data_IF_457821782016
#
_entry.id   IF_457821782016
#
_cell.length_a   1.000
_cell.length_b   1.000
_cell.length_c   1.000
_cell.angle_alpha   90.00
_cell.angle_beta   90.00
_cell.angle_gamma   90.00
#
_symmetry.space_group_name_H-M   'P 1'
#
loop_
_entity.id
_entity.type
_entity.pdbx_description
1 polymer ?
#
# COMPACT_ATOMS: atom_id res chain seq x y z
N UNK A 1 30.20 -35.09 -6.36
CA UNK A 1 29.82 -34.14 -6.04
C UNK A 1 28.05 -34.34 -7.06
N UNK A 2 27.35 -35.39 -6.78
CA UNK A 2 26.23 -35.40 -8.24
C UNK A 2 25.48 -33.95 -7.99
N UNK A 3 25.04 -33.75 -8.94
CA UNK A 3 23.62 -32.97 -9.30
C UNK A 3 22.80 -33.67 -9.20
N UNK A 4 22.24 -33.05 -7.68
CA UNK A 4 20.73 -33.48 -7.83
C UNK A 4 19.78 -32.98 -8.87
N UNK A 5 19.22 -33.74 -9.90
CA UNK A 5 18.55 -33.38 -10.78
C UNK A 5 17.50 -32.79 -9.81
N UNK A 6 17.02 -31.51 -10.26
CA UNK A 6 15.65 -30.83 -10.15
C UNK A 6 14.46 -31.91 -11.29
N UNK A 7 13.43 -32.40 -10.58
CA UNK A 7 12.37 -33.30 -10.43
C UNK A 7 11.62 -31.79 -11.84
N UNK A 8 11.47 -32.21 -12.74
CA UNK A 8 10.52 -31.00 -13.45
C UNK A 8 9.11 -31.41 -13.27
N UNK A 9 8.82 -32.62 -13.09
CA UNK A 9 7.32 -32.47 -12.40
C UNK A 9 6.72 -31.65 -11.22
N UNK A 10 7.63 -31.76 -10.91
CA UNK A 10 7.64 -30.69 -9.55
C UNK A 10 7.66 -28.95 -9.80
N UNK A 11 8.25 -28.63 -10.91
CA UNK A 11 8.29 -27.47 -11.79
C UNK A 11 7.09 -27.15 -11.97
N UNK A 12 6.67 -27.83 -13.29
CA UNK A 12 5.46 -28.11 -13.73
C UNK A 12 4.07 -27.74 -12.96
N UNK A 13 4.24 -28.76 -11.70
CA UNK A 13 2.81 -28.06 -11.03
C UNK A 13 3.18 -26.96 -10.24
N UNK A 14 3.74 -26.56 -9.82
CA UNK A 14 3.97 -24.95 -9.23
C UNK A 14 3.47 -23.78 -10.27
N UNK A 15 4.08 -24.43 -11.43
CA UNK A 15 3.35 -23.23 -12.80
C UNK A 15 1.92 -23.61 -12.65
N UNK A 16 1.46 -24.52 -12.74
CA UNK A 16 0.46 -24.84 -13.21
C UNK A 16 -0.95 -24.14 -11.92
N UNK A 17 -0.72 -24.39 -10.81
CA UNK A 17 -0.97 -23.98 -9.55
C UNK A 17 -1.47 -22.29 -9.51
N UNK A 18 -0.04 -21.61 -9.81
CA UNK A 18 0.06 -19.85 -10.46
C UNK A 18 -1.00 -19.67 -11.24
N UNK A 19 -0.97 -20.58 -12.49
CA UNK A 19 -2.19 -20.38 -13.66
C UNK A 19 -3.51 -20.45 -12.92
N UNK A 20 -3.84 -21.36 -12.29
CA UNK A 20 -5.34 -21.92 -11.91
C UNK A 20 -5.54 -20.53 -10.84
N UNK A 21 -4.47 -20.10 -9.61
CA UNK A 21 -4.44 -18.60 -8.98
C UNK A 21 -4.93 -17.46 -9.59
N UNK A 22 -3.50 -17.48 -10.56
CA UNK A 22 -4.56 -16.23 -11.69
C UNK A 22 -5.87 -16.06 -12.06
N UNK A 23 -6.36 -17.23 -12.73
CA UNK A 23 -7.61 -17.45 -12.84
C UNK A 23 -8.46 -17.52 -12.42
N UNK A 24 -8.80 -17.70 -10.82
CA UNK A 24 -9.21 -17.72 -9.72
C UNK A 24 -9.64 -16.16 -9.13
N UNK A 25 -8.18 -15.44 -9.36
CA UNK A 25 -8.14 -13.68 -9.24
C UNK A 25 -8.94 -13.54 -10.20
N UNK A 26 -8.53 -13.58 -11.27
CA UNK A 26 -9.74 -13.10 -12.29
C UNK A 26 -11.37 -13.11 -12.16
N UNK A 27 -11.76 -14.95 -11.90
CA UNK A 27 -13.37 -15.05 -11.30
C UNK A 27 -13.23 -13.84 -10.41
N UNK A 28 -12.68 -14.11 -9.26
CA UNK A 28 -13.13 -13.21 -8.29
C UNK A 28 -12.91 -11.72 -8.81
N UNK A 29 -12.89 -11.62 -8.95
CA UNK A 29 -12.47 -9.78 -9.44
C UNK A 29 -14.05 -9.44 -10.83
N UNK A 30 -14.44 -10.48 -11.34
CA UNK A 30 -15.45 -10.57 -12.28
C UNK A 30 -16.76 -10.89 -11.27
N UNK A 31 -16.69 -11.44 -10.18
CA UNK A 31 -17.78 -11.47 -9.30
C UNK A 31 -18.14 -10.96 -8.35
N UNK A 32 -16.96 -10.00 -7.82
CA UNK A 32 -17.23 -8.56 -7.17
C UNK A 32 -17.50 -7.54 -8.18
N UNK A 33 -17.22 -7.48 -9.33
CA UNK A 33 -17.91 -6.32 -10.38
C UNK A 33 -19.55 -6.64 -10.55
N UNK A 34 -19.74 -7.72 -10.35
CA UNK A 34 -20.93 -8.18 -10.59
C UNK A 34 -21.70 -8.05 -9.49
N UNK A 35 -21.43 -8.19 -8.32
CA UNK A 35 -22.26 -8.40 -6.99
C UNK A 35 -22.56 -6.25 -7.05
N UNK A 36 -21.53 -5.53 -7.25
CA UNK A 36 -21.50 -4.43 -7.09
C UNK A 36 -22.81 -3.77 -8.23
N UNK A 37 -23.24 -4.13 -9.69
CA UNK A 37 -24.26 -4.35 -10.75
C UNK A 37 -25.28 -4.59 -9.98
N UNK A 38 -25.31 -5.83 -9.49
CA UNK A 38 -26.28 -6.40 -9.17
C UNK A 38 -27.07 -5.41 -7.71
N UNK A 39 -26.35 -5.15 -7.33
CA UNK A 39 -26.31 -4.26 -5.68
C UNK A 39 -27.32 -3.53 -5.48
N UNK A 40 -27.11 -2.18 -6.74
CA UNK A 40 -27.02 -1.40 -7.63
C UNK A 40 -28.47 -1.37 -8.37
N UNK A 41 -28.77 -2.43 -8.62
CA UNK A 41 -30.13 -2.64 -9.26
C UNK A 41 -31.31 -2.98 -8.67
N UNK A 42 -30.50 -3.90 -7.55
CA UNK A 42 -31.61 -4.36 -6.08
C UNK A 42 -32.20 -2.77 -5.39
N UNK A 43 -30.84 -1.59 -5.32
CA UNK A 43 -31.67 -0.78 -4.73
C UNK A 43 -32.05 0.25 -5.67
N UNK A 44 -32.27 0.36 -6.54
CA UNK A 44 -33.23 0.82 -7.90
C UNK A 44 -34.83 0.37 -8.48
N UNK A 45 -34.91 -0.93 -8.09
CA UNK A 45 -36.29 -2.17 -8.38
C UNK A 45 -35.78 -3.44 -7.34
N UNK A 46 -37.53 -3.28 -6.73
CA UNK A 46 -37.49 -4.19 -5.85
C UNK A 46 -38.02 -5.76 -6.44
N UNK A 47 -37.04 -6.15 -7.21
CA UNK A 47 -37.12 -7.39 -8.30
C UNK A 47 -36.65 -8.36 -7.67
N UNK A 48 -37.37 -10.03 -7.06
CA UNK A 48 -37.33 -10.79 -6.16
C UNK A 48 -36.52 -11.63 -7.03
N UNK A 49 -36.31 -11.20 -8.34
CA UNK A 49 -34.89 -12.55 -9.30
C UNK A 49 -33.83 -11.45 -9.33
N UNK A 50 -33.72 -10.38 -8.99
CA UNK A 50 -32.24 -9.94 -8.93
C UNK A 50 -31.79 -9.99 -7.31
N UNK A 51 -32.81 -10.43 -6.23
CA UNK A 51 -31.70 -10.44 -4.74
C UNK A 51 -31.92 -12.15 -5.08
N UNK A 52 -32.30 -13.15 -5.84
CA UNK A 52 -31.36 -14.03 -5.85
C UNK A 52 -30.54 -14.37 -6.76
N UNK A 53 -30.27 -13.66 -7.27
CA UNK A 53 -29.20 -13.74 -8.23
C UNK A 53 -27.81 -12.77 -7.53
N UNK A 54 -28.20 -11.51 -6.77
CA UNK A 54 -27.23 -11.55 -5.40
C UNK A 54 -27.08 -12.13 -4.56
N UNK A 55 -27.85 -12.79 -4.10
CA UNK A 55 -27.34 -14.25 -3.49
C UNK A 55 -26.56 -15.05 -3.91
N UNK A 56 -26.60 -15.67 -4.99
CA UNK A 56 -25.84 -16.79 -5.94
C UNK A 56 -24.43 -15.81 -6.03
N UNK A 57 -24.04 -14.93 -6.51
CA UNK A 57 -22.65 -14.20 -6.60
C UNK A 57 -22.29 -14.08 -5.53
N UNK A 58 -22.72 -13.68 -4.56
CA UNK A 58 -22.23 -13.83 -3.06
C UNK A 58 -21.61 -15.17 -2.41
N UNK A 59 -22.08 -16.43 -2.80
CA UNK A 59 -21.82 -17.46 -2.51
C UNK A 59 -20.90 -17.81 -3.11
N UNK A 60 -21.10 -17.73 -4.72
CA UNK A 60 -19.74 -18.01 -5.84
C UNK A 60 -18.54 -16.89 -5.42
N UNK A 61 -18.78 -15.45 -5.09
CA UNK A 61 -17.13 -14.90 -4.31
C UNK A 61 -16.91 -15.88 -3.77
N UNK A 62 -17.95 -16.03 -2.44
CA UNK A 62 -17.38 -17.02 -1.14
C UNK A 62 -16.23 -18.36 -1.23
N UNK A 63 -17.33 -18.74 -2.50
CA UNK A 63 -16.57 -20.21 -2.63
C UNK A 63 -14.95 -19.45 -3.56
N UNK A 64 -15.00 -18.80 -3.96
CA UNK A 64 -14.26 -18.61 -5.11
C UNK A 64 -12.97 -17.95 -4.08
N UNK A 65 -13.17 -17.35 -2.96
CA UNK A 65 -12.57 -17.19 -1.53
C UNK A 65 -11.82 -17.92 -1.13
N UNK A 66 -12.28 -19.28 -0.95
CA UNK A 66 -11.80 -20.23 -0.10
C UNK A 66 -11.25 -21.47 -0.70
N UNK A 67 -11.04 -21.16 -1.93
CA UNK A 67 -10.94 -21.80 -3.18
C UNK A 67 -9.40 -21.11 -3.50
N UNK A 68 -9.57 -19.84 -3.45
CA UNK A 68 -7.68 -19.24 -3.27
C UNK A 68 -6.86 -19.11 -2.24
N UNK A 69 -7.73 -19.32 -1.17
CA UNK A 69 -7.40 -19.98 -0.05
C UNK A 69 -6.41 -21.43 0.49
N UNK A 70 -7.27 -22.16 -0.05
CA UNK A 70 -6.60 -23.50 -0.65
C UNK A 70 -5.44 -23.78 -0.94
N UNK A 71 -5.97 -23.19 -2.48
CA UNK A 71 -4.52 -23.18 -3.52
C UNK A 71 -3.62 -22.08 -2.83
N UNK A 72 -3.20 -21.64 -2.45
CA UNK A 72 -1.97 -20.63 -1.69
C UNK A 72 -1.76 -21.35 -0.46
N UNK A 73 -2.54 -21.77 0.11
CA UNK A 73 -1.62 -22.59 1.53
C UNK A 73 -1.20 -24.04 0.60
N UNK A 74 -1.89 -24.65 -0.66
CA UNK A 74 -0.74 -25.91 -1.39
C UNK A 74 0.42 -25.43 -2.19
N UNK A 75 0.43 -23.94 -2.72
CA UNK A 75 1.03 -23.58 -2.83
C UNK A 75 2.96 -23.44 -2.17
N UNK A 76 2.31 -22.68 -1.22
CA UNK A 76 3.20 -22.54 0.18
C UNK A 76 4.08 -23.58 0.77
N UNK A 77 3.16 -24.60 0.33
CA UNK A 77 3.51 -25.73 0.91
C UNK A 77 4.38 -27.11 0.18
N UNK A 78 4.08 -26.31 -1.26
CA UNK A 78 5.79 -26.99 -2.11
C UNK A 78 6.49 -26.17 -2.41
N UNK A 79 6.93 -25.19 -1.96
CA UNK A 79 8.11 -24.24 -1.89
C UNK A 79 8.59 -24.39 -0.79
N UNK A 80 8.49 -25.00 0.28
CA UNK A 80 8.59 -25.33 1.61
C UNK A 80 9.19 -26.45 1.48
N UNK A 81 8.78 -27.45 0.92
CA UNK A 81 9.38 -28.63 0.18
C UNK A 81 10.46 -28.80 -0.55
N UNK A 82 10.46 -27.62 -1.41
CA UNK A 82 11.77 -27.52 -2.19
C UNK A 82 13.05 -27.11 -1.59
N UNK A 83 11.84 -26.04 -0.32
CA UNK A 83 13.33 -25.73 0.30
C UNK A 83 14.10 -26.46 1.26
N UNK A 84 13.47 -27.51 1.85
CA UNK A 84 13.94 -28.38 2.29
C UNK A 84 14.37 -29.07 1.56
N UNK A 85 14.30 -29.92 0.31
CA UNK A 85 15.13 -30.70 -0.53
C UNK A 85 16.28 -29.96 -1.43
N UNK A 86 16.00 -28.60 -1.29
CA UNK A 86 17.69 -27.51 -1.77
C UNK A 86 18.20 -27.27 -1.05
N UNK A 87 18.57 -27.69 0.70
CA UNK A 87 18.69 -27.32 1.64
C UNK A 87 19.94 -28.44 1.79
N UNK A 88 21.46 -27.70 1.55
CA UNK A 88 22.35 -28.94 1.89
C UNK A 88 22.46 -28.89 3.13
N UNK A 89 23.00 -30.21 3.33
CA UNK A 89 23.06 -31.10 4.63
C UNK A 89 24.34 -30.26 5.13
N UNK A 90 23.73 -29.25 6.41
CA UNK A 90 25.18 -28.57 7.19
C UNK A 90 25.90 -30.25 7.85
N UNK A 91 27.14 -30.13 6.63
CA UNK A 91 28.00 -31.12 7.93
C UNK A 91 27.92 -30.66 9.11
N UNK A 92 27.53 -31.02 10.13
CA UNK A 92 28.81 -30.83 11.51
C UNK A 92 30.03 -30.67 11.29
N UNK A 93 30.55 -29.32 11.43
CA UNK A 93 32.22 -29.23 11.71
C UNK A 93 32.43 -30.09 13.00
N UNK A 94 33.28 -30.87 13.01
CA UNK A 94 33.95 -31.25 14.58
C UNK A 94 34.61 -30.08 15.05
N UNK A 95 34.38 -29.52 15.96
CA UNK A 95 34.93 -28.75 16.97
C UNK A 95 36.29 -29.76 17.55
N UNK A 96 37.63 -29.19 16.84
CA UNK A 96 38.79 -29.40 17.82
C UNK A 96 39.56 -29.55 16.68
N UNK A 97 40.91 -29.06 16.47
CA UNK A 97 41.90 -29.13 16.69
C UNK A 97 42.93 -28.31 15.84
N UNK A 98 44.07 -27.36 16.46
CA UNK A 98 45.16 -26.41 16.34
C UNK A 98 45.69 -26.81 15.14
N UNK A 99 45.94 -25.74 13.94
CA UNK A 99 46.96 -25.25 13.20
C UNK A 99 46.59 -23.50 13.35
N UNK A 100 47.66 -23.17 13.50
CA UNK A 100 48.96 -22.81 13.26
C UNK A 100 49.71 -22.44 12.03
N UNK A 101 49.25 -21.14 11.37
CA UNK A 101 49.69 -20.63 10.26
C UNK A 101 49.90 -19.20 10.08
N UNK A 102 50.98 -18.37 9.31
CA UNK A 102 50.45 -17.22 9.77
C UNK A 102 50.58 -16.97 8.52
N UNK A 103 49.78 -15.27 8.60
CA UNK A 103 49.30 -14.71 7.15
C UNK A 103 49.23 -12.96 8.40
N UNK A 104 50.22 -11.93 8.17
CA UNK A 104 50.09 -10.75 8.27
C UNK A 104 49.13 -10.19 8.59
N UNK A 105 47.86 -9.80 9.42
CA UNK A 105 47.12 -8.78 9.21
C UNK A 105 47.64 -7.52 9.01
N UNK A 106 47.64 -6.87 7.68
CA UNK A 106 47.91 -5.05 8.16
C UNK A 106 47.03 -4.25 8.60
N UNK A 107 46.98 -3.50 9.77
CA UNK A 107 46.25 -2.57 10.54
C UNK A 107 44.92 -1.65 9.63
N UNK A 108 43.56 -2.05 9.51
CA UNK A 108 43.15 -0.92 9.01
C UNK A 108 43.17 0.12 9.64
N UNK A 109 43.19 0.97 8.48
CA UNK A 109 43.05 2.45 8.85
C UNK A 109 41.69 3.08 9.97
N UNK A 110 42.32 3.79 11.04
CA UNK A 110 41.68 4.51 12.00
C UNK A 110 40.53 5.47 11.42
N UNK A 111 39.17 5.35 11.74
CA UNK A 111 38.64 6.46 11.16
C UNK A 111 38.78 8.19 12.28
N UNK A 112 38.91 9.21 11.66
CA UNK A 112 39.66 10.44 12.04
C UNK A 112 38.23 10.83 12.63
N UNK A 113 38.38 11.70 13.63
CA UNK A 113 37.30 12.26 14.81
C UNK A 113 36.69 13.42 14.23
N UNK A 114 35.65 14.02 13.99
CA UNK A 114 34.80 14.68 14.04
C UNK A 114 35.30 16.23 14.47
N UNK A 115 35.47 17.13 13.84
CA UNK A 115 35.64 18.48 14.59
C UNK A 115 34.56 18.71 15.06
N UNK A 116 34.92 19.86 16.10
CA UNK A 116 34.15 19.86 17.27
C UNK A 116 33.59 21.69 16.61
N UNK A 117 32.18 22.04 16.40
CA UNK A 117 31.54 23.03 16.52
C UNK A 117 31.97 24.69 17.29
N UNK A 118 32.32 25.25 16.71
CA UNK A 118 32.56 26.56 17.76
C UNK A 118 31.38 27.40 17.60
N UNK A 119 31.25 28.25 18.77
CA UNK A 119 30.50 29.00 18.94
C UNK A 119 30.48 30.29 18.21
N UNK A 120 29.02 31.19 17.81
CA UNK A 120 28.20 32.04 16.92
C UNK A 120 29.42 33.35 17.10
N UNK A 121 29.70 34.38 16.42
CA UNK A 121 29.77 36.58 16.29
C UNK A 121 28.95 36.47 15.15
N UNK A 122 27.97 37.52 15.47
CA UNK A 122 27.33 38.68 15.34
C UNK A 122 27.28 39.44 13.74
N UNK A 123 26.13 39.63 13.55
CA UNK A 123 26.19 40.87 12.24
C UNK A 123 24.71 41.18 12.97
N UNK A 124 25.38 42.57 12.94
CA UNK A 124 24.17 43.49 13.35
C UNK A 124 23.48 44.26 12.17
N UNK A 125 22.19 44.21 12.25
CA UNK A 125 21.31 44.97 10.98
C UNK A 125 20.14 45.43 12.00
N UNK A 126 19.86 46.41 12.84
CA UNK A 126 18.86 47.72 11.86
C UNK A 126 17.88 47.51 12.14
N UNK A 127 17.06 48.88 12.71
CA UNK A 127 15.71 48.64 13.42
C UNK A 127 14.79 48.61 12.05
N UNK A 128 14.06 47.92 13.00
CA UNK A 128 12.15 48.25 13.04
C UNK A 128 11.07 48.38 13.71
N UNK A 129 10.16 49.09 14.45
CA UNK A 129 9.22 49.48 15.37
C UNK A 129 8.36 48.35 15.70
N UNK A 130 8.06 48.09 16.88
CA UNK A 130 7.04 47.54 17.20
C UNK A 130 5.69 48.45 17.02
N UNK A 131 5.18 47.38 16.67
CA UNK A 131 3.45 47.50 15.93
C UNK A 131 3.00 47.90 17.86
N UNK A 132 1.82 48.69 18.14
CA UNK A 132 1.20 48.95 18.94
C UNK A 132 -0.45 47.72 19.10
N UNK A 133 -0.57 47.91 20.35
CA UNK A 133 -1.59 46.15 20.39
C UNK A 133 -2.72 47.27 19.84
N UNK A 134 -3.66 46.46 18.97
CA UNK A 134 -4.92 47.29 18.45
C UNK A 134 -6.18 45.85 19.25
N UNK A 135 -7.03 46.66 19.56
CA UNK A 135 -7.87 46.35 20.10
C UNK A 135 -8.91 45.25 19.64
N UNK A 136 -9.17 44.19 20.27
CA UNK A 136 -9.57 42.84 19.98
C UNK A 136 -11.00 42.79 19.52
N UNK A 137 -11.10 42.78 18.31
CA UNK A 137 -12.78 42.66 17.69
C UNK A 137 -13.59 41.43 18.33
N UNK A 138 -14.80 41.19 18.53
CA UNK A 138 -15.51 40.25 19.34
C UNK A 138 -15.55 39.10 18.65
N UNK A 139 -15.27 37.91 19.02
CA UNK A 139 -15.04 36.16 18.47
C UNK A 139 -16.56 36.35 18.54
N UNK A 140 -16.88 35.56 17.21
CA UNK A 140 -18.03 35.07 16.45
C UNK A 140 -18.21 33.79 17.89
N UNK A 141 -18.94 33.73 18.28
CA UNK A 141 -19.75 32.78 19.58
C UNK A 141 -19.73 31.31 18.54
N UNK A 142 -18.57 30.29 19.09
CA UNK A 142 -18.86 29.16 18.90
C UNK A 142 -20.09 28.16 19.07
N UNK A 143 -20.29 28.12 17.87
CA UNK A 143 -21.91 26.36 17.79
C UNK A 143 -20.82 25.82 18.36
N UNK A 144 -21.88 25.45 19.34
CA UNK A 144 -21.76 24.05 19.95
C UNK A 144 -21.79 23.08 18.88
N UNK A 145 -20.53 22.65 18.92
CA UNK A 145 -19.96 21.06 18.16
C UNK A 145 -21.51 20.26 18.75
N UNK A 146 -21.44 19.31 18.09
CA UNK A 146 -22.82 18.01 18.78
C UNK A 146 -21.67 17.17 19.27
N UNK A 147 -21.64 16.92 20.42
CA UNK A 147 -21.03 15.57 21.70
C UNK A 147 -20.24 14.80 20.60
N UNK A 148 -18.97 14.12 20.21
CA UNK A 148 -17.78 13.75 19.26
C UNK A 148 -18.64 12.46 20.60
N UNK A 149 -18.82 11.47 19.53
CA UNK A 149 -19.14 9.77 19.80
C UNK A 149 -18.15 9.54 21.02
N UNK A 150 -18.88 9.08 22.20
CA UNK A 150 -17.21 7.94 22.97
C UNK A 150 -16.82 6.98 22.74
N UNK A 151 -15.41 7.35 22.84
CA UNK A 151 -14.38 6.05 22.32
C UNK A 151 -14.77 4.73 23.16
N UNK A 152 -15.22 3.60 22.71
CA UNK A 152 -15.34 2.52 22.84
C UNK A 152 -14.47 1.97 24.20
N UNK A 153 -15.40 1.82 25.18
CA UNK A 153 -14.40 1.60 26.63
C UNK A 153 -13.69 0.17 26.35
N UNK A 154 -12.51 0.42 27.07
CA UNK A 154 -11.07 -0.60 26.88
C UNK A 154 -12.02 -1.97 27.60
N UNK A 155 -12.28 -3.12 26.79
CA UNK A 155 -11.95 -4.41 27.51
C UNK A 155 -11.20 -4.84 28.37
N UNK A 156 -12.18 -5.54 29.40
CA UNK A 156 -10.87 -6.49 30.20
C UNK A 156 -10.14 -6.90 29.73
N UNK A 157 -9.00 -7.81 30.51
CA UNK A 157 -7.99 -8.84 30.07
C UNK A 157 -8.82 -10.07 29.93
N UNK A 158 -9.67 -10.39 31.05
CA UNK A 158 -10.53 -11.98 31.10
C UNK A 158 -11.67 -11.61 29.86
N UNK A 159 -12.27 -10.54 29.52
CA UNK A 159 -12.98 -10.70 28.47
C UNK A 159 -11.91 -11.12 26.57
N UNK A 160 -11.04 -10.40 26.75
CA UNK A 160 -10.39 -10.75 25.47
C UNK A 160 -9.64 -12.14 25.70
N UNK A 161 -8.81 -12.57 26.78
CA UNK A 161 -8.72 -13.97 27.40
C UNK A 161 -9.79 -15.10 26.84
N UNK A 162 -11.11 -14.87 27.08
CA UNK A 162 -12.20 -15.36 26.75
C UNK A 162 -12.27 -15.94 25.19
N UNK A 163 -12.29 -14.44 24.97
CA UNK A 163 -12.42 -14.42 23.10
C UNK A 163 -11.18 -15.35 22.39
N UNK A 164 -10.26 -14.77 22.65
CA UNK A 164 -9.03 -15.61 22.58
C UNK A 164 -9.15 -17.06 22.22
N UNK A 165 -9.38 -17.44 23.79
CA UNK A 165 -9.82 -19.30 23.78
C UNK A 165 -11.12 -19.47 22.51
N UNK A 166 -11.97 -18.82 22.54
CA UNK A 166 -13.37 -19.26 21.74
C UNK A 166 -12.94 -19.12 20.19
N UNK A 167 -12.03 -18.28 19.98
CA UNK A 167 -11.14 -18.13 18.59
C UNK A 167 -10.34 -19.74 18.43
N UNK A 168 -9.55 -20.27 19.25
CA UNK A 168 -8.79 -21.18 19.54
C UNK A 168 -9.89 -22.65 19.13
N UNK A 169 -11.00 -22.56 19.93
CA UNK A 169 -11.98 -23.38 20.17
C UNK A 169 -12.43 -23.63 18.94
N UNK A 170 -12.97 -23.07 18.09
CA UNK A 170 -13.67 -22.87 16.81
C UNK A 170 -12.55 -23.68 15.90
N UNK A 171 -11.24 -23.07 15.86
CA UNK A 171 -10.21 -23.79 15.01
C UNK A 171 -10.04 -25.45 15.33
N UNK A 172 -9.95 -25.39 16.89
CA UNK A 172 -9.87 -26.44 17.20
C UNK A 172 -10.52 -27.91 16.35
N UNK A 173 -12.23 -27.01 16.28
CA UNK A 173 -12.62 -28.13 16.11
C UNK A 173 -13.02 -28.21 14.55
N UNK A 174 -12.32 -27.22 13.82
CA UNK A 174 -12.26 -27.69 12.05
C UNK A 174 -13.57 -26.40 11.80
N UNK A 175 -14.21 -25.98 12.69
CA UNK A 175 -14.51 -24.77 12.03
C UNK A 175 -14.00 -23.45 11.93
N UNK A 176 -13.29 -23.73 10.42
CA UNK A 176 -12.63 -22.51 10.32
C UNK A 176 -13.67 -20.91 9.95
N UNK A 177 -14.47 -21.33 9.06
CA UNK A 177 -15.50 -20.16 8.64
C UNK A 177 -15.61 -19.38 9.77
N UNK A 178 -16.22 -19.90 10.58
CA UNK A 178 -16.76 -19.39 12.30
C UNK A 178 -15.91 -18.81 12.54
N UNK A 179 -14.20 -19.32 13.16
CA UNK A 179 -13.13 -18.83 13.79
C UNK A 179 -12.93 -17.24 12.75
N UNK A 180 -12.98 -17.78 11.85
CA UNK A 180 -12.76 -16.18 10.55
C UNK A 180 -13.37 -15.24 10.45
N UNK A 181 -14.83 -15.76 10.95
CA UNK A 181 -16.00 -14.63 10.95
C UNK A 181 -15.76 -13.85 12.43
N UNK A 182 -15.71 -14.24 13.53
CA UNK A 182 -15.50 -14.26 15.06
C UNK A 182 -14.25 -13.05 15.08
N UNK A 183 -13.19 -13.56 14.10
CA UNK A 183 -11.74 -12.64 14.39
C UNK A 183 -11.85 -11.60 13.59
N UNK A 184 -12.52 -11.22 11.99
CA UNK A 184 -12.88 -10.34 11.65
C UNK A 184 -13.80 -9.00 11.87
N UNK A 185 -15.01 -9.69 12.81
CA UNK A 185 -15.91 -9.36 13.69
C UNK A 185 -14.74 -8.19 15.08
N UNK A 186 -14.20 -9.28 16.06
CA UNK A 186 -13.45 -8.53 16.50
C UNK A 186 -12.07 -7.62 15.93
N UNK A 187 -11.99 -7.29 14.54
CA UNK A 187 -11.08 -6.49 14.24
C UNK A 187 -11.73 -5.37 13.77
N UNK A 188 -12.98 -5.06 13.51
CA UNK A 188 -13.63 -3.63 13.44
C UNK A 188 -14.32 -3.31 14.86
N UNK A 189 -14.91 -4.17 16.05
CA UNK A 189 -15.52 -3.62 17.31
C UNK A 189 -14.74 -3.18 18.24
N UNK A 190 -13.57 -3.90 18.22
CA UNK A 190 -12.59 -3.89 19.26
C UNK A 190 -11.40 -2.40 19.25
N UNK A 191 -11.61 -1.71 20.30
CA UNK A 191 -10.38 -0.73 20.06
C UNK A 191 -8.94 -0.97 19.64
N UNK A 192 -8.41 -0.24 18.87
CA UNK A 192 -7.06 -0.91 18.16
C UNK A 192 -6.06 -1.32 19.60
N UNK A 193 -5.80 -0.67 20.71
CA UNK A 193 -5.46 -1.43 21.61
C UNK A 193 -5.78 -2.69 22.11
N UNK A 194 -6.84 -3.25 21.91
CA UNK A 194 -7.58 -3.91 22.28
C UNK A 194 -7.63 -5.53 21.37
N UNK A 195 -7.37 -4.87 20.16
CA UNK A 195 -6.73 -5.53 18.80
C UNK A 195 -5.70 -5.92 18.74
N UNK A 196 -4.69 -5.35 19.60
CA UNK A 196 -3.64 -5.68 19.52
C UNK A 196 -2.93 -6.55 20.63
N UNK A 197 -3.78 -6.48 21.75
CA UNK A 197 -3.88 -6.77 23.08
C UNK A 197 -4.27 -8.84 22.71
N UNK A 198 -5.10 -8.62 22.03
CA UNK A 198 -5.63 -10.07 21.36
C UNK A 198 -5.11 -10.49 20.20
N UNK A 199 -4.25 -10.04 19.44
CA UNK A 199 -3.11 -10.41 18.78
C UNK A 199 -2.46 -11.31 19.53
N UNK A 200 -1.50 -10.34 20.80
CA UNK A 200 -0.65 -10.83 21.53
C UNK A 200 -0.80 -11.87 22.24
N UNK A 201 -1.99 -12.32 22.79
CA UNK A 201 -2.84 -13.73 22.98
C UNK A 201 -2.91 -14.66 22.05
N UNK A 202 -3.53 -14.48 20.92
CA UNK A 202 -3.28 -15.65 20.05
C UNK A 202 -1.91 -15.70 19.20
N UNK A 203 -1.35 -15.06 19.47
CA UNK A 203 0.32 -14.91 19.25
C UNK A 203 1.04 -16.43 19.89
N UNK A 204 1.07 -16.22 21.43
CA UNK A 204 1.02 -17.20 22.22
C UNK A 204 0.17 -18.38 22.81
N UNK A 205 -0.42 -18.48 22.52
CA UNK A 205 -1.23 -19.52 22.98
C UNK A 205 -2.93 -19.88 21.74
N UNK A 206 -2.73 -19.26 20.75
CA UNK A 206 -3.81 -18.92 19.58
C UNK A 206 -3.13 -20.15 18.62
N UNK A 207 -4.26 -20.65 17.44
CA UNK A 207 -3.81 -21.78 16.74
C UNK A 207 -2.73 -20.62 15.27
N UNK A 208 -1.83 -21.92 14.67
CA UNK A 208 -1.00 -20.95 13.75
C UNK A 208 -1.47 -20.02 12.63
N UNK A 209 -0.80 -18.73 12.38
CA UNK A 209 -1.84 -17.57 11.74
C UNK A 209 -2.80 -17.38 11.89
N UNK A 210 -3.27 -17.44 13.20
CA UNK A 210 -4.96 -16.64 13.68
C UNK A 210 -4.36 -15.22 13.95
N UNK A 211 -3.35 -15.37 14.36
CA UNK A 211 -2.63 -13.61 15.07
C UNK A 211 -2.40 -12.57 13.90
N UNK A 212 -1.98 -13.62 12.90
CA UNK A 212 -1.76 -12.72 11.45
C UNK A 212 -2.86 -12.53 10.69
N UNK A 213 -3.71 -13.21 10.60
CA UNK A 213 -5.17 -13.33 9.78
C UNK A 213 -5.67 -11.99 10.81
N UNK A 214 -5.98 -11.65 12.03
CA UNK A 214 -6.74 -10.72 13.14
C UNK A 214 -5.74 -9.38 12.38
N UNK A 215 -4.19 -9.67 12.30
CA UNK A 215 -3.89 -8.40 12.17
C UNK A 215 -3.86 -8.32 10.75
N UNK A 216 -4.00 -9.18 9.25
CA UNK A 216 -4.99 -8.38 8.34
C UNK A 216 -6.36 -7.98 8.13
N UNK A 217 -7.16 -8.31 8.85
CA UNK A 217 -8.61 -8.30 8.54
C UNK A 217 -8.89 -6.69 9.34
N UNK A 218 -7.95 -6.17 10.11
CA UNK A 218 -7.67 -4.84 10.77
C UNK A 218 -7.97 -3.73 9.18
N UNK A 219 -7.65 -4.25 8.63
CA UNK A 219 -7.30 -3.54 6.94
C UNK A 219 -8.58 -3.26 6.32
N UNK A 220 -9.82 -4.28 6.66
CA UNK A 220 -11.11 -3.92 6.05
C UNK A 220 -11.99 -3.13 6.81
N UNK A 221 -11.61 -2.81 7.88
CA UNK A 221 -11.99 -1.84 8.90
C UNK A 221 -11.95 -0.64 8.52
N UNK A 222 -12.29 1.07 8.97
CA UNK A 222 -12.59 1.88 8.88
C UNK A 222 -10.81 2.46 8.92
N UNK A 223 -10.48 3.37 8.79
CA UNK A 223 -9.07 4.51 8.35
C UNK A 223 -8.29 4.62 9.90
N UNK A 224 -9.13 4.92 11.09
CA UNK A 224 -8.95 5.16 12.41
C UNK A 224 -8.40 3.99 13.25
N UNK A 225 -9.13 2.89 12.58
CA UNK A 225 -8.91 1.64 13.40
C UNK A 225 -7.77 1.16 12.70
N UNK A 226 -7.51 0.99 11.32
CA UNK A 226 -6.34 0.43 10.29
C UNK A 226 -5.04 1.31 11.19
N UNK A 227 -5.04 2.63 11.52
CA UNK A 227 -3.90 3.63 12.17
C UNK A 227 -3.95 2.98 12.90
N UNK A 228 -4.55 3.41 14.21
CA UNK A 228 -4.60 3.12 15.30
C UNK A 228 -3.75 1.55 15.58
N UNK A 229 -4.42 0.83 14.97
CA UNK A 229 -4.05 -0.69 15.60
C UNK A 229 -2.64 -0.86 14.69
N UNK A 230 -2.14 -0.45 13.66
CA UNK A 230 -0.49 -0.52 12.95
C UNK A 230 0.24 0.27 14.33
N UNK A 231 -0.33 1.52 14.83
CA UNK A 231 0.59 2.19 16.17
C UNK A 231 0.33 1.34 17.28
N UNK A 232 -0.43 0.69 17.71
CA UNK A 232 -0.62 -0.24 18.57
C UNK A 232 0.68 -1.38 18.92
N UNK A 233 0.35 -1.89 17.58
CA UNK A 233 1.17 -3.12 17.32
C UNK A 233 2.55 -3.03 17.41
N UNK A 234 3.38 -1.66 16.68
CA UNK A 234 4.19 -0.76 16.64
C UNK A 234 5.01 -0.80 17.98
N UNK A 235 4.08 -0.15 18.90
CA UNK A 235 4.82 0.22 20.52
C UNK A 235 4.27 -0.77 20.92
N UNK A 236 4.05 -2.23 20.74
CA UNK A 236 4.07 -3.49 21.74
C UNK A 236 4.99 -4.29 20.92
N UNK A 237 5.62 -3.96 19.94
CA UNK A 237 6.92 -4.57 19.58
C UNK A 237 6.33 -5.94 18.63
N UNK A 238 4.95 -5.91 18.35
CA UNK A 238 4.37 -7.13 17.58
C UNK A 238 4.59 -6.80 15.99
N UNK A 239 6.12 -6.49 15.18
CA UNK A 239 6.29 -6.26 14.18
C UNK A 239 5.97 -6.95 13.16
N UNK A 240 5.86 -8.62 13.29
CA UNK A 240 5.20 -9.54 12.24
C UNK A 240 3.60 -8.97 11.85
N UNK A 241 3.20 -8.91 13.08
CA UNK A 241 1.61 -8.95 12.75
C UNK A 241 1.51 -7.20 12.37
N UNK A 242 2.23 -6.32 12.16
CA UNK A 242 2.42 -4.95 12.33
C UNK A 242 3.21 -4.92 10.41
N UNK A 243 3.74 -5.67 10.55
CA UNK A 243 4.40 -6.08 9.19
C UNK A 243 3.15 -7.00 8.21
N UNK A 244 2.50 -7.06 8.42
CA UNK A 244 1.21 -8.09 7.70
C UNK A 244 0.17 -6.89 7.60
N UNK A 245 -0.63 -6.27 8.59
CA UNK A 245 -1.30 -5.57 8.65
C UNK A 245 -0.73 -4.58 7.57
N UNK A 246 0.01 -4.18 7.56
CA UNK A 246 0.47 -2.78 6.61
C UNK A 246 0.67 -3.43 4.93
N UNK A 247 1.20 -4.40 4.85
CA UNK A 247 1.28 -4.85 3.13
C UNK A 247 -0.53 -5.13 3.07
N UNK A 248 -1.73 -5.51 4.24
CA UNK A 248 -2.81 -5.75 3.73
C UNK A 248 -3.31 -3.85 3.27
N UNK A 249 -3.27 -3.26 3.91
CA UNK A 249 -3.25 -1.32 3.39
C UNK A 249 -2.81 -1.72 1.87
N UNK A 250 -2.53 -1.94 0.98
CA UNK A 250 -1.44 -2.33 -0.33
C UNK A 250 -3.30 -2.15 -1.08
N UNK A 251 -3.97 -3.37 0.01
CA UNK A 251 -5.66 -3.64 -1.57
C UNK A 251 -6.35 -2.62 -0.47
N UNK A 252 -6.13 -1.46 0.15
CA UNK A 252 -7.28 -0.61 0.91
C UNK A 252 -7.97 0.40 -0.31
N UNK A 253 -9.17 0.28 -0.26
CA UNK A 253 -9.91 1.56 -1.84
C UNK A 253 -9.02 2.43 -1.87
N UNK A 254 -8.81 2.91 -3.18
CA UNK A 254 -8.44 4.13 -3.49
C UNK A 254 -9.21 5.18 -2.79
N UNK A 255 -10.75 5.21 -2.55
CA UNK A 255 -11.27 5.89 -2.18
C UNK A 255 -11.29 6.47 -0.88
N UNK A 256 -10.78 5.75 -0.36
CA UNK A 256 -10.61 5.73 1.27
C UNK A 256 -9.20 6.06 1.91
N UNK A 257 -8.14 5.94 0.82
CA UNK A 257 -6.71 5.69 1.12
C UNK A 257 -5.99 7.42 1.70
N UNK A 258 -7.09 8.35 1.24
CA UNK A 258 -7.00 10.02 1.58
C UNK A 258 -7.33 10.03 3.44
N UNK A 259 -8.36 9.47 3.85
CA UNK A 259 -8.89 8.93 4.89
C UNK A 259 -7.53 8.58 5.94
N UNK A 260 -7.22 7.38 5.21
CA UNK A 260 -6.37 6.48 5.95
C UNK A 260 -4.70 7.12 6.37
N UNK A 261 -4.56 7.87 5.22
CA UNK A 261 -3.03 8.51 4.97
C UNK A 261 -3.35 9.80 6.63
N UNK A 262 -4.40 10.51 6.71
CA UNK A 262 -4.59 11.25 7.51
C UNK A 262 -4.77 10.95 9.04
N UNK A 263 -5.48 9.43 8.75
CA UNK A 263 -5.70 8.59 10.38
C UNK A 263 -4.14 8.51 10.82
N UNK A 264 -3.26 7.71 9.92
CA UNK A 264 -1.70 7.47 9.60
C UNK A 264 -0.78 8.37 10.44
N UNK A 265 -1.18 9.73 9.98
CA UNK A 265 -0.73 10.76 10.18
C UNK A 265 -1.08 11.40 11.56
N UNK A 266 -2.24 11.15 12.10
CA UNK A 266 -2.50 11.76 13.30
C UNK A 266 -2.61 10.30 14.48
N UNK A 267 -1.77 9.46 14.03
CA UNK A 267 -1.49 8.22 14.84
C UNK A 267 0.26 8.27 15.15
N UNK A 268 1.14 9.27 14.37
CA UNK A 268 2.39 9.31 14.42
C UNK A 268 2.90 8.25 13.66
N UNK A 269 2.62 7.87 12.61
CA UNK A 269 2.93 7.03 11.53
C UNK A 269 3.21 7.64 9.64
N UNK A 270 3.15 8.98 9.55
CA UNK A 270 3.83 9.56 8.71
C UNK A 270 4.33 8.68 7.67
N UNK A 271 5.74 8.31 8.07
CA UNK A 271 6.43 7.48 7.01
C UNK A 271 5.86 6.30 6.94
N UNK A 272 4.83 5.53 7.20
CA UNK A 272 3.79 4.28 6.96
C UNK A 272 3.11 4.75 5.95
N UNK A 273 2.60 6.48 5.92
CA UNK A 273 1.75 7.31 5.06
C UNK A 273 2.62 7.32 3.63
N UNK A 274 4.08 7.82 4.02
CA UNK A 274 4.91 7.88 3.11
C UNK A 274 5.26 6.70 1.90
N UNK A 275 5.34 5.49 2.79
CA UNK A 275 5.68 3.92 2.16
C UNK A 275 4.32 3.68 1.58
N UNK A 276 3.14 3.55 1.49
CA UNK A 276 1.95 3.29 1.49
C UNK A 276 1.44 3.64 -0.28
N UNK A 277 2.02 5.66 0.40
CA UNK A 277 1.93 6.09 -1.26
C UNK A 277 2.80 5.52 -2.00
N UNK A 278 4.25 5.57 -1.54
CA UNK A 278 5.21 4.63 -2.57
C UNK A 278 4.53 3.70 -3.25
N UNK A 279 3.92 2.86 -2.53
CA UNK A 279 3.46 1.47 -3.31
C UNK A 279 2.43 1.96 -4.00
N UNK A 280 1.35 2.65 -3.69
CA UNK A 280 0.57 2.85 -4.76
C UNK A 280 1.09 3.87 -6.08
N UNK A 281 2.11 4.15 -5.72
CA UNK A 281 2.66 5.24 -7.40
C UNK A 281 2.98 3.83 -8.24
N UNK A 282 3.08 2.50 -8.10
CA UNK A 282 2.51 1.45 -9.12
C UNK A 282 1.26 0.62 -9.14
N UNK A 283 0.46 1.60 -8.84
CA UNK A 283 -1.16 0.78 -9.05
C UNK A 283 -1.06 1.14 -11.21
N UNK A 284 -2.30 0.11 -11.08
CA UNK A 284 -2.54 0.29 -12.37
C UNK A 284 -3.01 1.35 -12.91
N UNK A 285 -2.85 2.22 -14.31
CA UNK A 285 -3.47 3.40 -14.42
C UNK A 285 -4.78 4.06 -14.29
N UNK A 286 -5.09 3.23 -14.10
CA UNK A 286 -6.91 4.00 -14.01
C UNK A 286 -7.08 4.03 -11.78
N UNK A 287 -6.52 2.91 -11.51
CA UNK A 287 -6.55 2.82 -10.02
C UNK A 287 -5.61 3.94 -9.31
N UNK A 288 -4.54 4.69 -10.24
CA UNK A 288 -3.34 5.88 -10.26
C UNK A 288 -4.02 7.01 -9.83
N UNK A 289 -4.65 7.03 -11.36
CA UNK A 289 -5.68 8.21 -11.72
C UNK A 289 -6.69 8.55 -10.24
N UNK A 290 -7.75 7.42 -10.25
CA UNK A 290 -8.50 7.43 -9.18
C UNK A 290 -8.15 8.17 -7.87
N UNK A 291 -6.92 7.68 -7.35
CA UNK A 291 -6.48 7.94 -6.35
C UNK A 291 -5.59 9.55 -6.63
N UNK A 292 -5.01 9.70 -7.42
CA UNK A 292 -4.75 11.23 -7.48
C UNK A 292 -6.10 12.39 -7.88
N UNK A 293 -7.31 11.95 -8.14
CA UNK A 293 -8.25 12.02 -7.98
C UNK A 293 -8.72 12.63 -6.83
N UNK A 294 -8.78 11.53 -6.14
CA UNK A 294 -9.49 11.26 -4.47
C UNK A 294 -8.30 12.03 -3.29
N UNK A 295 -7.36 12.61 -3.72
CA UNK A 295 -6.14 13.15 -2.81
C UNK A 295 -6.63 14.08 -3.34
N UNK A 296 -6.73 15.09 -4.09
CA UNK A 296 -6.76 16.26 -4.76
C UNK A 296 -8.01 16.93 -4.08
N UNK A 297 -9.28 16.06 -4.56
CA UNK A 297 -10.45 16.51 -3.40
C UNK A 297 -10.14 16.65 -2.43
N UNK A 298 -9.78 15.56 -1.61
CA UNK A 298 -9.53 15.87 -0.41
C UNK A 298 -8.40 16.83 0.23
N UNK A 299 -8.39 17.48 -0.65
CA UNK A 299 -7.28 18.74 -0.52
C UNK A 299 -5.87 18.73 0.03
N UNK A 300 -5.60 16.79 -0.34
CA UNK A 300 -4.32 16.54 0.00
C UNK A 300 -3.60 16.59 -1.55
N UNK A 301 -2.76 17.96 -2.27
CA UNK A 301 -2.59 18.02 -3.24
C UNK A 301 -1.08 17.96 -3.50
N UNK A 302 -0.62 17.95 -2.22
CA UNK A 302 1.08 17.50 -2.18
C UNK A 302 1.32 16.25 -2.34
N UNK A 303 0.33 15.57 -1.67
CA UNK A 303 0.40 13.58 -2.26
C UNK A 303 0.00 13.19 -3.42
N UNK A 304 -1.26 14.05 -3.94
CA UNK A 304 -1.10 13.88 -5.08
C UNK A 304 -0.10 14.35 -6.23
N UNK A 305 0.45 14.77 -5.95
CA UNK A 305 1.73 15.76 -6.79
C UNK A 305 2.79 14.65 -6.18
N UNK A 306 3.32 14.15 -5.17
CA UNK A 306 4.55 13.25 -4.91
C UNK A 306 3.79 11.83 -5.52
N UNK A 307 2.52 11.36 -5.39
CA UNK A 307 2.19 10.31 -6.30
C UNK A 307 2.59 10.62 -8.04
N UNK A 308 2.40 11.42 -8.48
CA UNK A 308 2.46 11.28 -10.51
C UNK A 308 3.36 11.72 -9.97
N UNK A 309 4.86 12.82 -9.60
CA UNK A 309 5.85 12.50 -9.46
C UNK A 309 6.63 11.18 -9.30
N UNK A 310 6.45 10.23 -8.68
CA UNK A 310 6.92 8.82 -8.48
C UNK A 310 6.44 8.42 -9.58
N UNK A 311 5.05 8.30 -10.61
CA UNK A 311 4.62 7.38 -11.32
C UNK A 311 5.05 7.78 -12.56
N UNK A 312 5.95 9.17 -12.78
CA UNK A 312 6.56 9.88 -13.92
C UNK A 312 7.92 8.86 -14.18
N UNK A 313 8.17 7.64 -13.65
CA UNK A 313 9.34 6.67 -14.13
C UNK A 313 8.62 5.85 -14.94
N UNK A 314 7.54 5.35 -14.76
CA UNK A 314 7.07 4.34 -15.55
C UNK A 314 6.80 4.20 -17.05
N UNK A 315 6.41 3.12 -17.58
CA UNK A 315 6.48 3.29 -18.85
C UNK A 315 5.56 4.15 -19.65
N UNK A 316 6.04 4.94 -20.93
CA UNK A 316 5.26 5.77 -21.22
C UNK A 316 4.04 5.30 -22.16
N UNK A 317 3.46 4.22 -22.28
CA UNK A 317 2.17 4.49 -22.98
C UNK A 317 1.18 3.97 -21.41
N UNK A 318 1.36 3.39 -20.23
CA UNK A 318 1.06 3.62 -19.21
C UNK A 318 0.56 4.88 -18.61
N UNK A 319 1.81 5.87 -18.79
CA UNK A 319 1.67 7.21 -18.44
C UNK A 319 0.86 8.18 -19.15
N UNK A 320 0.92 7.83 -20.62
CA UNK A 320 -0.54 8.08 -21.68
C UNK A 320 -1.98 7.92 -21.25
N UNK A 321 -2.13 6.49 -20.99
CA UNK A 321 -3.10 6.24 -20.34
C UNK A 321 -3.54 6.47 -18.96
N UNK A 322 -2.83 6.86 -18.39
CA UNK A 322 -3.03 7.60 -16.96
C UNK A 322 -3.10 8.93 -17.01
N UNK A 323 -2.86 9.46 -18.11
CA UNK A 323 -2.95 11.20 -18.14
C UNK A 323 -4.32 11.11 -18.51
N UNK A 324 -4.23 10.18 -20.09
CA UNK A 324 -5.72 10.50 -20.38
C UNK A 324 -7.00 10.27 -19.17
N UNK A 325 -7.08 9.57 -17.84
CA UNK A 325 -8.17 9.66 -17.23
C UNK A 325 -7.99 10.61 -15.63
N UNK A 326 -7.08 11.20 -15.93
CA UNK A 326 -6.64 12.67 -14.86
C UNK A 326 -7.69 13.74 -15.63
N UNK A 327 -8.12 14.58 -14.25
CA UNK A 327 -8.40 16.03 -14.42
C UNK A 327 -7.48 16.65 -15.39
N UNK A 328 -8.17 17.52 -15.56
CA UNK A 328 -7.45 18.83 -16.59
C UNK A 328 -5.76 19.19 -15.51
N UNK A 329 -5.67 19.51 -14.69
CA UNK A 329 -5.05 20.17 -13.42
C UNK A 329 -3.97 19.10 -12.96
N UNK A 330 -4.81 17.87 -13.08
CA UNK A 330 -3.59 16.44 -12.55
C UNK A 330 -2.62 16.17 -13.68
N UNK A 331 -3.39 15.64 -14.78
CA UNK A 331 -2.64 15.41 -16.43
C UNK A 331 -1.68 16.71 -16.62
N UNK A 332 -2.01 17.77 -16.53
CA UNK A 332 -0.54 18.94 -16.64
C UNK A 332 0.18 18.37 -15.56
N UNK A 333 -0.29 18.39 -14.33
CA UNK A 333 0.88 18.41 -13.19
C UNK A 333 1.88 16.77 -13.69
N UNK A 334 1.27 15.82 -14.23
CA UNK A 334 1.90 14.47 -14.63
C UNK A 334 3.26 14.78 -16.11
N UNK A 335 2.24 15.62 -16.56
CA UNK A 335 2.99 16.04 -18.07
C UNK A 335 3.79 16.95 -17.89
N UNK A 336 3.57 17.98 -16.84
CA UNK A 336 5.20 18.77 -16.66
C UNK A 336 6.16 17.84 -16.06
N UNK A 337 6.07 16.57 -15.03
CA UNK A 337 6.65 15.69 -14.15
C UNK A 337 7.71 15.15 -15.38
N UNK A 338 6.91 14.46 -16.42
CA UNK A 338 7.43 13.73 -17.33
C UNK A 338 8.16 14.58 -18.44
N UNK A 339 7.83 15.59 -18.85
CA UNK A 339 8.92 16.42 -19.63
C UNK A 339 9.71 16.98 -19.20
N UNK A 340 10.07 16.74 -17.62
CA UNK A 340 11.06 17.46 -17.23
C UNK A 340 12.18 16.00 -16.51
N UNK A 341 11.83 15.16 -16.57
CA UNK A 341 12.43 13.53 -15.92
C UNK A 341 12.75 12.67 -17.16
N UNK A 342 11.91 12.87 -18.06
CA UNK A 342 12.45 11.59 -19.58
C UNK A 342 13.15 12.32 -20.37
N UNK A 343 13.75 11.25 -21.29
CA UNK A 343 14.82 11.83 -22.65
C UNK A 343 13.30 12.57 -23.29
N UNK A 344 14.13 12.89 -24.49
CA UNK A 344 13.37 13.41 -25.82
C UNK A 344 12.50 12.13 -26.26
N UNK A 345 13.18 10.99 -26.44
CA UNK A 345 12.69 9.81 -27.09
C UNK A 345 11.77 9.20 -26.40
N UNK A 346 11.54 8.89 -25.39
CA UNK A 346 10.48 9.03 -24.61
C UNK A 346 9.28 10.06 -24.33
N UNK A 347 9.61 11.28 -24.92
CA UNK A 347 8.40 12.06 -24.83
C UNK A 347 8.05 12.21 -25.91
N UNK A 348 8.78 11.76 -27.09
CA UNK A 348 7.61 11.35 -28.72
C UNK A 348 6.73 10.33 -28.80
N UNK A 349 6.99 8.54 -27.65
CA UNK A 349 6.48 7.43 -27.48
C UNK A 349 5.52 8.16 -26.99
N UNK A 350 5.58 8.84 -25.30
CA UNK A 350 4.39 9.40 -24.56
C UNK A 350 3.01 10.20 -25.54
N UNK A 351 3.59 11.50 -26.26
CA UNK A 351 3.08 11.83 -27.14
C UNK A 351 2.07 11.35 -28.52
N UNK A 352 2.59 10.27 -28.67
CA UNK A 352 1.80 9.36 -29.24
C UNK A 352 0.75 8.76 -28.67
N UNK A 353 1.17 8.91 -27.86
CA UNK A 353 -0.49 8.05 -26.77
C UNK A 353 -1.42 9.36 -26.60
N UNK A 354 -0.82 10.64 -26.70
CA UNK A 354 -1.66 11.84 -26.31
C UNK A 354 -2.45 11.94 -27.51
N UNK A 355 -1.88 11.56 -29.06
CA UNK A 355 -2.17 12.62 -30.20
C UNK A 355 -3.79 12.27 -30.26
N UNK A 356 -4.40 11.74 -29.41
CA UNK A 356 -6.13 11.50 -29.87
C UNK A 356 -6.41 12.61 -29.30
N UNK A 357 -5.56 13.12 -28.44
CA UNK A 357 -6.46 14.31 -27.34
C UNK A 357 -5.66 15.52 -27.50
N UNK A 358 -6.38 16.40 -28.74
CA UNK A 358 -5.51 17.46 -28.59
C UNK A 358 -5.30 18.45 -27.42
N UNK A 359 -6.32 18.48 -25.86
CA UNK A 359 -5.69 18.50 -24.41
C UNK A 359 -4.85 18.71 -24.13
N UNK A 360 -4.81 17.49 -24.23
CA UNK A 360 -3.43 16.67 -23.15
C UNK A 360 -1.85 16.74 -24.54
N UNK A 361 -2.28 16.58 -25.47
CA UNK A 361 -1.34 17.16 -26.88
C UNK A 361 -0.40 18.67 -26.55
N UNK A 362 -1.63 19.59 -26.38
CA UNK A 362 -1.28 20.72 -26.13
C UNK A 362 -0.57 21.20 -24.67
N UNK A 363 -1.15 20.19 -23.65
CA UNK A 363 -0.36 20.79 -22.66
C UNK A 363 1.22 19.99 -22.38
N UNK A 364 1.25 19.14 -23.13
CA UNK A 364 2.67 18.50 -23.75
C UNK A 364 3.51 19.30 -24.05
N UNK A 365 3.10 20.36 -25.19
CA UNK A 365 3.70 21.22 -25.70
C UNK A 365 4.25 22.06 -25.19
N UNK A 366 3.24 22.40 -24.04
CA UNK A 366 3.56 24.00 -23.35
C UNK A 366 4.38 23.71 -22.26
N UNK A 367 4.16 21.95 -21.26
CA UNK A 367 5.62 21.70 -20.95
C UNK A 367 6.85 21.80 -21.21
N UNK A 368 7.19 21.44 -22.48
CA UNK A 368 8.24 21.37 -23.24
C UNK A 368 8.41 22.87 -23.12
N UNK A 369 7.61 23.54 -23.25
CA UNK A 369 8.41 24.96 -23.82
C UNK A 369 8.85 25.34 -22.55
N UNK A 370 8.73 24.71 -21.49
CA UNK A 370 9.08 25.21 -20.04
C UNK A 370 10.62 24.81 -19.34
N UNK A 371 11.09 24.09 -20.72
CA UNK A 371 12.34 23.11 -20.39
C UNK A 371 13.40 24.39 -20.54
N UNK A 372 14.64 23.98 -20.37
CA UNK A 372 15.90 24.82 -20.88
C UNK A 372 16.15 24.41 -22.57
N UNK A 373 16.58 25.89 -23.32
CA UNK A 373 16.12 25.67 -24.85
C UNK A 373 16.60 24.40 -25.35
N UNK A 374 17.64 23.93 -24.50
CA UNK A 374 18.80 22.91 -25.26
C UNK A 374 17.43 21.92 -25.40
N UNK A 375 17.16 21.56 -24.13
CA UNK A 375 16.14 19.96 -23.96
C UNK A 375 14.73 20.26 -24.86
N UNK A 376 14.34 21.57 -24.85
CA UNK A 376 13.23 22.23 -25.61
C UNK A 376 12.96 21.35 -27.27
N UNK A 377 14.68 22.22 -27.58
CA UNK A 377 14.90 21.81 -28.86
C UNK A 377 14.97 20.20 -29.47
N UNK A 378 15.22 19.64 -28.49
CA UNK A 378 15.77 18.50 -28.75
C UNK A 378 14.45 17.30 -28.54
N UNK A 379 13.74 17.89 -27.62
CA UNK A 379 11.99 16.99 -27.36
C UNK A 379 11.14 17.72 -28.79
N UNK A 380 11.55 18.57 -28.68
CA UNK A 380 10.54 19.13 -30.64
C UNK A 380 11.34 18.37 -31.37
N UNK A 381 12.37 18.23 -31.56
CA UNK A 381 13.17 17.49 -32.45
C UNK A 381 12.60 15.96 -32.68
N UNK A 382 12.31 15.14 -31.71
CA UNK A 382 12.28 13.89 -31.52
C UNK A 382 10.44 14.18 -32.22
N UNK A 383 10.12 15.00 -31.82
CA UNK A 383 8.50 14.59 -31.95
C UNK A 383 8.51 14.90 -33.31
N UNK A 384 9.01 15.27 -33.87
CA UNK A 384 8.81 16.24 -35.27
C UNK A 384 9.34 14.83 -36.09
N UNK A 385 10.49 13.74 -35.58
CA UNK A 385 11.18 12.65 -36.01
C UNK A 385 9.59 11.97 -36.42
N UNK A 386 8.65 11.98 -35.51
CA UNK A 386 7.65 11.00 -35.42
C UNK A 386 6.63 11.41 -36.36
N UNK A 387 6.47 11.85 -37.03
CA UNK A 387 5.59 13.13 -37.35
C UNK A 387 4.41 13.56 -36.32
N UNK A 388 4.66 14.26 -35.61
CA UNK A 388 3.34 14.78 -34.57
C UNK A 388 3.84 16.56 -34.97
N UNK A 389 2.91 17.25 -35.14
CA UNK A 389 2.88 18.49 -35.08
C UNK A 389 3.57 19.52 -33.80
N UNK A 390 4.17 20.48 -33.73
CA UNK A 390 4.93 21.42 -32.69
C UNK A 390 4.66 22.70 -33.12
N UNK A 391 3.58 22.93 -33.83
CA UNK A 391 2.84 24.37 -33.95
C UNK A 391 1.49 24.44 -33.24
#
# INVERSE_FOLDING_TARGET
>A
MTVREIDPGAAEDVQALRSELDELLRARRYAAQREQRLTEAVTSTNDPELHRQLAQIRTLRDGLGARHLELSERLLALEDHRREQTAVPARHRPTGARFGGAYEAAPAPQPAPAPAAAPMRGARFAGVSTPEPQPQAPQPQAAQQPPRPKAPEPRSAAELATLAARITALHGRGAAQESAAVTAQAAVVLAPADVARLIALLRAEGPAGSAGYLARAVAHGAAGQAAGTLAALRRTGLSEEAAALFHALWGYPAAELPSLLAALEQAGLSADGLTLLWEWGSAPPADLAALAGHLLAAGRTEDAYRLLHQAAGRRTDELADTALRLDDRLAEALTHQVARLRSPADLADYATGLAASPGHYRALLTAVGTLDESRARAALAALRSIGLPVQ
#
